data_IF_649007264229
#
_entry.id   IF_649007264229
#
_cell.length_a   1.000
_cell.length_b   1.000
_cell.length_c   1.000
_cell.angle_alpha   90.00
_cell.angle_beta   90.00
_cell.angle_gamma   90.00
#
_symmetry.space_group_name_H-M   'P 1'
#
loop_
_entity.id
_entity.type
_entity.pdbx_description
1 polymer ?
#
# COMPACT_ATOMS: atom_id res chain seq x y z
N UNK A 1 -12.20 52.15 -22.49
CA UNK A 1 -12.75 51.62 -21.35
C UNK A 1 -13.36 50.76 -21.82
N UNK A 2 -13.62 50.02 -22.74
CA UNK A 2 -14.14 48.18 -23.07
C UNK A 2 -13.35 47.47 -22.94
N UNK A 3 -11.98 47.62 -23.92
CA UNK A 3 -11.17 47.00 -23.56
C UNK A 3 -10.26 46.16 -22.22
N UNK A 4 -10.50 47.25 -21.47
CA UNK A 4 -9.71 47.37 -19.87
C UNK A 4 -10.92 46.26 -19.31
N UNK A 5 -11.95 46.75 -19.38
CA UNK A 5 -12.94 46.16 -18.38
C UNK A 5 -12.74 44.27 -19.03
N UNK A 6 -12.99 43.96 -20.27
CA UNK A 6 -12.98 42.56 -21.19
C UNK A 6 -11.61 41.79 -20.32
N UNK A 7 -10.41 42.55 -20.46
CA UNK A 7 -9.40 42.13 -19.37
C UNK A 7 -9.54 41.82 -18.02
N UNK A 8 -10.28 42.94 -17.55
CA UNK A 8 -10.10 42.37 -16.18
C UNK A 8 -11.21 41.85 -15.77
N UNK A 9 -12.30 41.13 -16.69
CA UNK A 9 -13.36 40.30 -16.32
C UNK A 9 -12.58 39.06 -16.83
N UNK A 10 -11.39 38.75 -17.69
CA UNK A 10 -11.16 37.82 -18.11
C UNK A 10 -10.45 37.36 -17.01
N UNK A 11 -9.29 37.84 -16.11
CA UNK A 11 -8.40 37.53 -15.20
C UNK A 11 -9.22 37.55 -14.22
N UNK A 12 -10.55 38.25 -13.47
CA UNK A 12 -11.51 37.36 -12.60
C UNK A 12 -11.96 35.91 -12.92
N UNK A 13 -12.81 36.03 -14.31
CA UNK A 13 -12.57 34.28 -14.46
C UNK A 13 -11.86 33.33 -14.16
N UNK A 14 -10.30 33.62 -14.99
CA UNK A 14 -9.21 32.49 -14.54
C UNK A 14 -8.78 32.55 -13.03
N UNK A 15 -8.98 33.66 -12.20
CA UNK A 15 -8.81 33.45 -10.84
C UNK A 15 -9.91 32.90 -10.06
N UNK A 16 -11.17 32.64 -10.47
CA UNK A 16 -12.45 31.92 -10.26
C UNK A 16 -12.17 30.48 -10.46
N UNK A 17 -11.86 30.68 -11.51
CA UNK A 17 -11.40 28.93 -12.31
C UNK A 17 -10.54 28.32 -11.59
N UNK A 18 -8.99 29.46 -11.28
CA UNK A 18 -7.86 29.01 -10.78
C UNK A 18 -8.24 28.17 -9.72
N UNK A 19 -9.48 29.24 -8.49
CA UNK A 19 -9.41 29.13 -7.41
C UNK A 19 -10.36 28.14 -6.93
N UNK A 20 -11.21 27.42 -7.85
CA UNK A 20 -11.97 26.47 -7.85
C UNK A 20 -11.10 25.22 -8.27
N UNK A 21 -10.36 24.53 -8.99
CA UNK A 21 -9.61 23.76 -9.22
C UNK A 21 -8.84 23.48 -7.84
N UNK A 22 -7.82 24.47 -7.20
CA UNK A 22 -6.89 24.63 -6.02
C UNK A 22 -7.73 24.10 -4.71
N UNK A 23 -9.17 24.19 -4.41
CA UNK A 23 -10.18 24.25 -3.99
C UNK A 23 -9.70 22.47 -4.00
N UNK A 24 -10.79 22.24 -5.40
CA UNK A 24 -10.59 20.31 -5.25
C UNK A 24 -9.61 20.06 -4.94
N UNK A 25 -8.76 20.32 -5.78
CA UNK A 25 -6.93 19.31 -5.21
C UNK A 25 -7.24 19.77 -3.71
N UNK A 26 -6.76 20.25 -2.45
CA UNK A 26 -6.39 20.50 -1.47
C UNK A 26 -8.04 19.87 -0.80
N UNK A 27 -8.78 19.48 -1.30
CA UNK A 27 -10.48 18.64 -0.39
C UNK A 27 -9.77 17.28 -0.76
N UNK A 28 -9.70 17.10 -1.74
CA UNK A 28 -8.84 14.99 -2.19
C UNK A 28 -7.38 14.95 -1.20
N UNK A 29 -6.83 16.14 -1.32
CA UNK A 29 -5.59 15.72 -0.23
C UNK A 29 -6.18 15.54 1.59
N UNK A 30 -7.23 16.62 1.92
CA UNK A 30 -7.40 16.14 2.96
C UNK A 30 -8.27 14.74 3.45
N UNK A 31 -8.99 15.20 2.69
CA UNK A 31 -9.95 13.40 2.72
C UNK A 31 -8.94 12.11 2.75
N UNK A 32 -7.52 12.51 1.80
CA UNK A 32 -6.65 11.10 1.48
C UNK A 32 -6.51 11.21 3.27
N UNK A 33 -5.59 11.57 3.80
CA UNK A 33 -5.74 12.28 5.36
C UNK A 33 -6.41 11.47 6.48
N UNK A 34 -7.64 12.16 6.58
CA UNK A 34 -8.52 11.96 7.08
C UNK A 34 -8.67 10.30 6.46
N UNK A 35 -8.62 9.75 5.63
CA UNK A 35 -8.66 8.06 5.53
C UNK A 35 -7.86 7.21 6.12
N UNK A 36 -6.62 7.86 5.81
CA UNK A 36 -5.13 6.97 6.46
C UNK A 36 -5.23 7.37 8.00
N UNK A 37 -5.70 8.52 8.44
CA UNK A 37 -6.04 8.62 10.12
C UNK A 37 -7.19 7.37 10.59
N UNK A 38 -7.75 7.35 9.87
CA UNK A 38 -9.02 6.80 10.16
C UNK A 38 -8.74 4.83 9.93
N UNK A 39 -7.89 4.74 9.39
CA UNK A 39 -7.44 3.30 9.07
C UNK A 39 -6.39 3.07 9.91
N UNK A 40 -5.36 4.02 10.36
CA UNK A 40 -4.69 3.93 12.01
C UNK A 40 -5.36 3.54 13.02
N UNK A 41 -5.83 4.41 13.48
CA UNK A 41 -7.36 4.38 14.47
C UNK A 41 -7.54 3.26 14.45
N UNK A 42 -8.47 2.96 13.50
CA UNK A 42 -8.53 1.00 13.65
C UNK A 42 -8.21 0.19 13.86
N UNK A 43 -6.59 0.10 12.74
CA UNK A 43 -5.84 -0.86 13.29
C UNK A 43 -5.36 -1.00 14.63
N UNK A 44 -5.03 0.40 15.82
CA UNK A 44 -4.87 0.35 16.96
C UNK A 44 -5.94 -0.37 17.56
N UNK A 45 -7.48 -0.05 17.15
CA UNK A 45 -8.75 -0.60 17.72
C UNK A 45 -8.44 -2.25 18.12
N UNK A 46 -8.30 -2.28 16.47
CA UNK A 46 -9.02 -3.79 16.54
C UNK A 46 -7.19 -4.62 16.74
N UNK A 47 -6.28 -4.15 17.50
CA UNK A 47 -5.18 -4.52 18.13
C UNK A 47 -5.21 -4.73 19.51
N UNK A 48 -6.20 -3.78 19.74
CA UNK A 48 -6.16 -3.98 21.28
C UNK A 48 -7.42 -4.39 21.28
N UNK A 49 -8.41 -5.04 20.77
CA UNK A 49 -9.64 -6.04 21.49
C UNK A 49 -9.75 -7.38 20.57
N UNK A 50 -8.47 -7.35 19.81
CA UNK A 50 -8.14 -8.73 18.68
C UNK A 50 -9.56 -8.85 17.86
N UNK A 51 -9.56 -8.13 17.45
CA UNK A 51 -11.21 -8.23 16.52
C UNK A 51 -11.23 -6.89 15.22
N UNK A 52 -11.28 -7.57 14.05
CA UNK A 52 -11.16 -7.07 13.05
C UNK A 52 -12.52 -5.97 12.85
N UNK A 53 -12.21 -4.67 12.29
CA UNK A 53 -12.89 -3.62 12.61
C UNK A 53 -13.06 -2.79 11.32
N UNK A 54 -14.33 -2.40 10.78
CA UNK A 54 -14.55 -1.76 9.23
C UNK A 54 -13.70 0.28 9.26
N UNK A 55 -12.75 0.85 8.80
CA UNK A 55 -12.80 2.63 9.32
C UNK A 55 -13.92 3.29 9.06
N UNK A 56 -14.91 2.54 7.88
CA UNK A 56 -16.26 3.24 8.16
C UNK A 56 -17.18 2.56 7.60
N UNK A 57 -18.61 2.55 7.46
CA UNK A 57 -19.55 1.49 7.51
C UNK A 57 -19.59 0.74 6.07
N UNK A 58 -19.41 1.75 5.03
CA UNK A 58 -19.09 1.39 3.70
C UNK A 58 -18.00 1.03 2.99
N UNK A 59 -17.16 0.82 4.14
CA UNK A 59 -16.02 0.35 3.04
C UNK A 59 -15.80 -1.22 3.59
N UNK A 60 -15.51 -1.86 2.21
CA UNK A 60 -15.27 -3.10 1.87
C UNK A 60 -14.50 -3.91 2.46
N UNK A 61 -13.14 -3.18 3.10
CA UNK A 61 -12.33 -4.29 3.78
C UNK A 61 -12.27 -3.96 5.40
N UNK A 62 -11.06 -4.28 5.94
CA UNK A 62 -10.30 -4.49 7.11
C UNK A 62 -9.31 -3.98 7.28
N UNK A 63 -8.78 -3.24 7.74
CA UNK A 63 -7.25 -3.70 8.28
C UNK A 63 -6.97 -5.05 8.82
N UNK A 64 -5.99 -5.47 8.20
CA UNK A 64 -5.57 -6.86 8.96
C UNK A 64 -4.16 -7.47 9.27
N UNK A 65 -3.17 -6.37 8.62
CA UNK A 65 -1.77 -6.21 9.34
C UNK A 65 -1.30 -5.14 9.03
N UNK A 66 0.21 -4.50 9.61
CA UNK A 66 0.74 -3.60 9.35
C UNK A 66 2.70 -4.06 8.84
N UNK A 67 2.38 -3.48 7.45
CA UNK A 67 3.48 -3.69 6.62
C UNK A 67 4.82 -2.43 6.92
N UNK A 68 5.95 -3.17 7.84
CA UNK A 68 6.66 -1.84 7.51
C UNK A 68 7.95 -2.66 7.07
N UNK A 69 9.06 -1.31 6.72
CA UNK A 69 10.29 -1.43 5.84
C UNK A 69 11.47 -0.87 6.35
N UNK A 70 11.71 -0.50 7.63
CA UNK A 70 12.74 0.16 8.57
C UNK A 70 13.83 0.98 7.66
N UNK A 71 13.96 -0.01 6.86
CA UNK A 71 15.44 1.02 6.06
C UNK A 71 15.04 1.91 4.92
N UNK A 72 13.44 2.08 4.27
CA UNK A 72 13.06 3.43 3.84
C UNK A 72 12.03 4.17 4.79
N UNK A 73 12.06 3.31 6.21
CA UNK A 73 11.03 4.33 7.12
C UNK A 73 9.66 4.04 6.42
N UNK A 74 9.30 3.42 5.79
CA UNK A 74 7.98 3.26 5.42
C UNK A 74 6.73 2.21 6.38
N UNK A 75 6.09 2.62 7.10
CA UNK A 75 4.54 2.09 7.59
C UNK A 75 3.34 1.76 6.61
N UNK A 76 2.87 0.99 6.34
CA UNK A 76 1.49 0.95 5.75
C UNK A 76 0.37 0.22 6.51
N UNK A 77 -0.72 0.00 6.61
CA UNK A 77 -1.70 -0.36 7.23
C UNK A 77 -2.26 -1.41 5.76
N UNK A 78 -2.14 -2.73 6.00
CA UNK A 78 -2.61 -3.81 4.76
C UNK A 78 -4.23 -3.93 5.14
N UNK A 79 -4.84 -3.76 3.85
CA UNK A 79 -6.50 -4.35 3.97
C UNK A 79 -6.59 -5.74 3.78
N UNK A 80 -7.56 -6.14 3.54
CA UNK A 80 -8.22 -6.72 3.34
C UNK A 80 -8.91 -6.86 2.08
N UNK A 81 -8.36 -7.98 1.06
CA UNK A 81 -9.02 -8.20 -0.16
C UNK A 81 -8.42 -7.34 -0.98
N UNK A 82 -8.73 -7.53 -2.25
CA UNK A 82 -8.10 -6.26 -3.74
C UNK A 82 -8.38 -6.14 -4.16
N UNK A 83 -10.03 -5.30 -3.97
CA UNK A 83 -11.24 -4.67 -4.26
C UNK A 83 -10.27 -3.07 -4.69
N UNK A 84 -10.90 -2.42 -5.40
CA UNK A 84 -10.76 -1.07 -6.40
C UNK A 84 -10.59 -0.25 -5.13
N UNK A 85 -11.35 -0.43 -4.01
CA UNK A 85 -11.48 0.08 -2.90
C UNK A 85 -10.45 0.30 -1.90
N UNK A 86 -10.29 -1.37 -1.84
CA UNK A 86 -8.61 -1.49 -0.97
C UNK A 86 -7.87 -0.82 -1.27
N UNK A 87 -7.48 -1.14 -2.67
CA UNK A 87 -6.07 -0.47 -3.04
C UNK A 87 -6.25 0.93 -3.58
N UNK A 88 -7.47 1.41 -3.33
CA UNK A 88 -7.16 3.22 -3.08
C UNK A 88 -6.56 3.65 -1.85
N UNK A 89 -6.82 2.63 -0.97
CA UNK A 89 -6.87 3.51 0.64
C UNK A 89 -5.21 3.02 1.18
N UNK A 90 -4.78 1.76 0.53
CA UNK A 90 -3.44 1.49 0.89
C UNK A 90 -2.74 -0.30 0.14
N UNK A 91 -2.46 -0.91 0.22
CA UNK A 91 -1.86 -2.15 0.48
C UNK A 91 -2.68 -3.24 0.64
N UNK A 92 -3.10 -4.44 -0.01
CA UNK A 92 -4.38 -4.57 -0.10
C UNK A 92 -3.94 -6.52 -0.01
N UNK A 93 -4.24 -7.21 1.03
CA UNK A 93 -3.95 -8.43 1.12
C UNK A 93 -4.77 -9.37 -0.12
N UNK A 94 -3.90 -10.55 -0.56
CA UNK A 94 -5.01 -11.40 -1.55
C UNK A 94 -5.60 -12.66 -0.20
N UNK A 95 -6.92 -12.76 -0.55
CA UNK A 95 -7.41 -13.47 0.26
C UNK A 95 -7.42 -15.34 -0.23
N UNK A 96 -7.19 -15.46 -1.04
CA UNK A 96 -6.64 -16.81 -2.00
C UNK A 96 -5.26 -17.36 -1.32
N UNK A 97 -4.97 -16.16 -0.38
CA UNK A 97 -3.31 -16.68 0.05
C UNK A 97 -3.68 -17.20 1.60
N UNK A 98 -2.03 -16.80 2.50
CA UNK A 98 -2.49 -16.91 3.71
C UNK A 98 -1.90 -15.65 4.25
N UNK A 99 -2.25 -15.92 6.35
CA UNK A 99 -1.73 -14.87 6.21
C UNK A 99 -0.13 -15.32 7.36
N UNK A 100 0.96 -14.91 7.64
CA UNK A 100 2.04 -14.67 7.74
C UNK A 100 2.02 -15.82 9.19
N UNK A 101 1.44 -16.11 10.04
CA UNK A 101 1.51 -16.93 10.59
C UNK A 101 1.12 -18.77 10.38
N UNK A 102 0.64 -18.63 8.77
CA UNK A 102 0.67 -20.55 8.29
C UNK A 102 1.83 -20.14 7.80
N UNK A 103 2.89 -20.32 7.72
CA UNK A 103 4.26 -20.53 6.84
C UNK A 103 3.93 -20.94 5.80
N UNK A 104 2.86 -20.15 4.78
CA UNK A 104 2.70 -20.34 3.81
C UNK A 104 3.01 -18.84 2.73
N UNK A 105 2.66 -18.56 1.64
CA UNK A 105 2.55 -17.57 1.17
C UNK A 105 1.82 -16.86 1.69
N UNK A 106 2.15 -15.74 1.73
CA UNK A 106 1.33 -14.34 2.02
C UNK A 106 1.37 -13.40 0.60
N UNK A 107 0.38 -12.89 -0.17
CA UNK A 107 0.61 -11.82 -1.35
C UNK A 107 0.06 -10.63 -0.57
N UNK A 108 0.50 -9.27 -0.76
CA UNK A 108 0.34 -8.11 -1.02
C UNK A 108 0.45 -7.52 -2.42
N UNK A 109 -0.45 -7.12 -2.54
CA UNK A 109 -1.07 -5.96 -3.53
C UNK A 109 -0.72 -4.29 -3.44
N UNK A 110 -0.05 -4.00 -4.47
CA UNK A 110 -0.23 -2.40 -4.37
C UNK A 110 -0.09 -1.38 -5.35
N UNK A 111 -0.86 -0.72 -5.53
CA UNK A 111 -1.09 0.69 -6.62
C UNK A 111 0.40 1.04 -6.97
N UNK A 112 1.41 1.08 -8.24
CA UNK A 112 2.30 1.13 -8.36
C UNK A 112 3.09 2.71 -8.06
N UNK A 113 2.02 3.27 -8.33
CA UNK A 113 2.09 5.36 -8.22
C UNK A 113 1.50 5.71 -7.33
N UNK A 114 0.99 4.88 -6.21
CA UNK A 114 0.94 5.81 -4.50
C UNK A 114 1.66 4.49 -4.05
N UNK A 115 1.00 3.88 -3.04
CA UNK A 115 1.55 2.84 -2.20
C UNK A 115 2.26 1.98 -2.09
N UNK A 116 2.90 1.55 -3.64
CA UNK A 116 3.36 0.49 -3.79
C UNK A 116 5.03 1.31 -5.17
N UNK A 117 4.85 2.65 -4.63
CA UNK A 117 5.74 3.17 -4.97
C UNK A 117 7.56 3.04 -4.80
N UNK A 118 7.31 2.72 -3.56
CA UNK A 118 8.86 2.20 -2.71
C UNK A 118 9.45 0.96 -3.50
N UNK A 119 8.59 0.12 -4.03
CA UNK A 119 8.72 -1.22 -4.67
C UNK A 119 9.57 -0.96 -5.38
N UNK A 120 9.93 -0.26 -6.15
CA UNK A 120 10.97 0.15 -7.43
C UNK A 120 12.52 0.66 -6.68
N UNK A 121 13.02 0.46 -5.38
CA UNK A 121 14.04 1.06 -4.50
C UNK A 121 13.95 -0.06 -3.73
N UNK A 122 13.65 -1.06 -3.62
CA UNK A 122 13.91 -2.39 -2.89
C UNK A 122 15.05 -2.96 -3.28
N UNK A 123 15.74 -3.58 -2.61
CA UNK A 123 17.07 -4.93 -3.04
C UNK A 123 17.10 -5.99 -2.26
N UNK A 124 17.80 -6.68 -2.96
CA UNK A 124 17.88 -8.28 -2.26
C UNK A 124 18.74 -8.28 -0.91
N UNK A 125 18.41 -8.45 0.27
CA UNK A 125 18.65 -8.43 1.44
C UNK A 125 17.90 -7.54 2.09
N UNK A 126 17.30 -7.07 1.77
CA UNK A 126 16.35 -5.93 2.29
C UNK A 126 15.26 -6.86 3.22
N UNK A 127 14.85 -5.82 4.96
CA UNK A 127 14.08 -6.30 5.46
C UNK A 127 12.57 -5.89 5.64
N UNK A 128 11.40 -6.41 5.72
CA UNK A 128 10.22 -6.51 5.70
C UNK A 128 9.65 -7.42 7.09
N UNK A 129 9.06 -6.32 7.49
CA UNK A 129 7.94 -7.08 8.78
C UNK A 129 6.36 -6.98 8.13
N UNK A 130 5.88 -7.76 8.96
CA UNK A 130 4.42 -7.86 8.97
C UNK A 130 4.47 -7.94 10.26
N UNK A 131 2.99 -7.06 10.83
CA UNK A 131 2.49 -7.35 12.22
C UNK A 131 0.89 -7.84 12.09
N UNK A 132 0.68 -9.17 12.45
CA UNK A 132 -0.79 -9.46 12.40
C UNK A 132 -1.89 -9.07 13.75
N UNK A 133 -2.69 -8.99 13.87
CA UNK A 133 -3.60 -8.85 14.74
C UNK A 133 -3.47 -9.52 16.34
N UNK A 134 -2.61 -10.52 16.35
CA UNK A 134 -2.20 -11.03 17.72
C UNK A 134 -0.93 -10.61 18.07
N UNK A 135 -0.57 -9.63 17.33
CA UNK A 135 0.61 -8.33 17.84
C UNK A 135 1.70 -8.92 17.21
N UNK A 136 2.12 -10.17 16.82
CA UNK A 136 3.14 -11.22 16.21
C UNK A 136 3.83 -10.24 15.06
N UNK A 137 5.46 -10.20 15.19
CA UNK A 137 5.85 -9.77 13.94
C UNK A 137 6.55 -10.87 13.12
N UNK A 138 6.31 -10.70 12.34
CA UNK A 138 7.16 -11.57 11.06
C UNK A 138 7.53 -11.15 9.89
N UNK A 139 9.22 -11.39 10.25
CA UNK A 139 10.27 -11.05 9.74
C UNK A 139 10.74 -11.79 7.83
N UNK A 140 10.80 -10.40 7.68
CA UNK A 140 11.01 -11.60 5.75
C UNK A 140 12.19 -10.59 5.44
N UNK A 141 12.84 -11.55 4.29
CA UNK A 141 14.42 -10.84 3.87
C UNK A 141 14.14 -11.23 2.38
N UNK A 142 14.24 -9.98 1.71
CA UNK A 142 14.00 -9.74 -0.11
C UNK A 142 15.09 -11.06 -0.31
N UNK A 143 14.58 -11.93 -1.30
CA UNK A 143 15.86 -12.97 -1.65
C UNK A 143 15.40 -13.22 -3.42
N UNK A 144 14.31 -12.42 -4.24
CA UNK A 144 14.54 -12.75 -5.55
C UNK A 144 13.25 -11.04 -6.17
N UNK A 145 13.32 -10.91 -7.61
CA UNK A 145 12.36 -9.79 -7.85
C UNK A 145 12.34 -10.92 -9.29
N UNK A 146 10.87 -10.58 -9.51
CA UNK A 146 10.06 -11.60 -10.63
C UNK A 146 9.68 -10.45 -11.51
N UNK A 147 9.11 -10.02 -12.80
CA UNK A 147 8.43 -10.09 -13.84
C UNK A 147 7.93 -10.89 -14.58
N UNK A 148 6.66 -10.99 -14.20
CA UNK A 148 5.62 -12.09 -14.80
C UNK A 148 4.36 -11.19 -15.63
N UNK A 149 3.95 -11.84 -16.43
CA UNK A 149 2.24 -11.61 -17.02
C UNK A 149 1.14 -12.08 -16.34
N UNK A 150 0.24 -11.24 -16.05
CA UNK A 150 -1.22 -11.78 -15.11
C UNK A 150 -1.86 -12.74 -15.77
N UNK A 151 -1.44 -13.23 -17.18
CA UNK A 151 -2.27 -14.06 -17.67
C UNK A 151 -1.28 -15.58 -17.35
N UNK A 152 0.17 -15.50 -16.44
CA UNK A 152 0.68 -16.99 -16.55
C UNK A 152 0.48 -17.00 -14.91
N UNK A 153 0.30 -18.74 -14.57
CA UNK A 153 0.09 -18.87 -13.58
C UNK A 153 1.38 -18.67 -12.83
N UNK A 154 1.31 -18.27 -11.90
CA UNK A 154 2.32 -17.84 -10.70
C UNK A 154 2.83 -19.30 -10.17
N UNK A 155 3.77 -20.31 -10.54
CA UNK A 155 4.13 -21.16 -10.00
C UNK A 155 5.40 -21.30 -9.08
N UNK A 156 4.98 -20.73 -7.83
CA UNK A 156 5.62 -20.05 -6.64
C UNK A 156 5.55 -21.07 -5.44
N UNK A 157 6.38 -22.20 -6.14
CA UNK A 157 6.89 -23.71 -5.16
C UNK A 157 7.45 -23.96 -3.91
N UNK A 158 7.09 -22.44 -3.87
CA UNK A 158 8.22 -22.05 -2.42
C UNK A 158 7.25 -21.48 -1.02
N UNK A 159 7.35 -22.19 -0.05
CA UNK A 159 6.60 -21.78 1.08
C UNK A 159 7.45 -20.75 2.67
N UNK A 160 6.35 -20.51 3.04
CA UNK A 160 7.09 -19.18 4.19
C UNK A 160 7.62 -17.58 3.26
N UNK A 161 6.54 -17.33 2.20
CA UNK A 161 7.37 -16.37 1.36
C UNK A 161 5.91 -15.13 1.51
N UNK A 162 6.94 -13.57 1.72
CA UNK A 162 5.95 -12.72 1.15
C UNK A 162 6.39 -12.24 -0.14
N UNK A 163 5.13 -12.25 -0.64
CA UNK A 163 4.90 -11.29 -1.67
C UNK A 163 4.75 -10.27 -1.88
N UNK A 164 5.74 -9.04 -2.27
CA UNK A 164 4.84 -7.89 -2.58
C UNK A 164 4.44 -7.69 -4.40
N UNK A 165 3.55 -7.42 -4.21
CA UNK A 165 3.00 -6.90 -6.17
C UNK A 165 2.57 -5.98 -6.51
N UNK A 166 3.20 -5.02 -7.35
CA UNK A 166 2.70 -4.11 -8.29
C UNK A 166 2.68 -4.21 -9.56
N UNK A 167 1.88 -3.27 -10.59
CA UNK A 167 2.19 -3.14 -11.84
C UNK A 167 3.60 -2.47 -12.38
N UNK A 168 3.67 -3.33 -13.66
CA UNK A 168 5.20 -2.98 -14.15
C UNK A 168 4.95 -2.69 -15.93
N UNK A 169 5.58 -1.63 -16.15
CA UNK A 169 6.42 -1.13 -15.65
C UNK A 169 6.55 -0.05 -15.02
N UNK A 170 7.89 0.47 -14.14
CA UNK A 170 7.45 1.79 -13.19
C UNK A 170 6.63 3.19 -13.89
N UNK A 171 7.57 3.05 -15.12
CA UNK A 171 7.07 4.52 -15.73
C UNK A 171 6.06 4.45 -16.97
N UNK A 172 5.63 3.64 -16.57
CA UNK A 172 4.37 3.38 -17.79
C UNK A 172 3.25 4.38 -17.41
N UNK A 173 2.96 5.29 -18.38
CA UNK A 173 2.00 6.36 -18.33
C UNK A 173 0.96 6.17 -18.53
N UNK A 174 0.23 4.47 -18.80
CA UNK A 174 -0.90 3.67 -19.00
C UNK A 174 -1.25 3.20 -17.93
N UNK A 175 -2.23 2.89 -17.30
CA UNK A 175 -2.57 2.34 -16.03
C UNK A 175 -3.12 0.90 -16.74
N UNK A 176 -3.24 -0.30 -16.15
CA UNK A 176 -3.58 -1.39 -16.62
C UNK A 176 -2.62 -2.70 -17.23
N UNK A 177 -1.49 -1.93 -17.06
CA UNK A 177 -0.07 -3.17 -18.15
C UNK A 177 -0.25 -4.32 -17.82
N UNK A 178 -0.03 -5.12 -18.73
CA UNK A 178 -0.28 -6.84 -18.07
C UNK A 178 0.87 -7.62 -17.66
N UNK A 179 1.85 -6.63 -17.54
CA UNK A 179 2.97 -7.40 -16.29
C UNK A 179 2.40 -6.56 -14.71
N UNK A 180 3.24 -7.81 -14.02
CA UNK A 180 3.46 -7.29 -12.46
C UNK A 180 5.05 -7.66 -12.19
N UNK A 181 5.72 -6.55 -11.25
CA UNK A 181 6.81 -6.95 -10.90
C UNK A 181 6.33 -7.39 -9.55
N UNK A 182 7.06 -8.40 -8.73
CA UNK A 182 6.73 -9.22 -7.77
C UNK A 182 8.08 -9.26 -6.63
N UNK A 183 7.95 -8.72 -5.77
CA UNK A 183 8.94 -8.58 -4.97
C UNK A 183 8.78 -9.89 -3.63
N UNK A 184 9.72 -11.10 -4.23
CA UNK A 184 9.86 -12.52 -3.23
C UNK A 184 10.66 -12.15 -2.12
N UNK A 185 10.11 -12.33 -0.46
CA UNK A 185 11.09 -12.60 0.50
C UNK A 185 10.06 -13.66 1.47
N UNK A 186 11.49 -14.01 1.56
CA UNK A 186 11.93 -15.38 2.43
C UNK A 186 11.38 -14.94 3.83
N UNK A 187 10.62 -15.51 4.93
CA UNK A 187 10.41 -15.59 6.52
C UNK A 187 11.36 -16.17 6.83
N UNK A 188 11.86 -14.89 8.02
CA UNK A 188 13.43 -15.22 8.48
C UNK A 188 12.84 -15.54 10.11
N UNK A 189 13.78 -15.98 11.16
CA UNK A 189 14.07 -16.59 12.47
C UNK A 189 14.92 -14.88 13.24
N UNK A 190 14.61 -13.93 13.53
CA UNK A 190 15.35 -12.98 13.92
C UNK A 190 15.74 -12.91 15.62
N UNK A 191 16.98 -13.72 15.72
CA UNK A 191 17.49 -13.89 17.28
C UNK A 191 17.18 -12.42 17.86
N UNK A 192 17.12 -12.26 19.08
CA UNK A 192 16.84 -11.57 19.82
C UNK A 192 18.07 -10.43 20.08
N UNK A 193 19.19 -10.74 19.84
CA UNK A 193 20.30 -9.66 19.42
C UNK A 193 19.54 -8.52 17.91
N UNK A 194 19.13 -8.87 17.28
CA UNK A 194 19.17 -8.53 15.81
C UNK A 194 17.61 -7.57 15.69
N UNK A 195 16.50 -8.61 16.89
CA UNK A 195 15.10 -7.58 16.97
C UNK A 195 15.99 -6.17 17.53
N UNK A 196 16.70 -5.99 18.93
CA UNK A 196 17.30 -4.67 19.06
C UNK A 196 17.53 -3.65 18.07
N UNK A 197 18.10 -4.06 16.79
CA UNK A 197 18.20 -3.18 15.99
C UNK A 197 16.95 -2.50 15.21
N UNK A 198 15.87 -2.98 14.88
CA UNK A 198 15.31 -2.71 14.37
C UNK A 198 13.39 -2.07 14.83
N UNK A 199 13.78 -1.61 16.49
CA UNK A 199 13.15 -1.08 17.07
C UNK A 199 13.54 0.40 17.67
#
# INVERSE_FOLDING_TARGET
MKRKLSISLLALLLLAGGGYFLFQAIKIEVKAKIAQGLLEYTWNKSLKENKSYKPWPSFDGSPILKLEIPLYNISQIVLEGTSGQALAFGPAFHQETYLPSSNKITAISSHRDSHGEYIQNLKIGDILRLQDLDKKWHTYKIEEFLIVNVDEDININKINRLLLITCYPFDAILSGTPLRYIVSAKKINLDLSQQSILD
#
